data_IF_735214116488
#
_entry.id   IF_735214116488
#
_cell.length_a   1.000
_cell.length_b   1.000
_cell.length_c   1.000
_cell.angle_alpha   90.00
_cell.angle_beta   90.00
_cell.angle_gamma   90.00
#
_symmetry.space_group_name_H-M   'P 1'
#
loop_
_entity.id
_entity.type
_entity.pdbx_description
1 polymer ?
#
# COMPACT_ATOMS: atom_id res chain seq x y z
N UNK A 1 8.30 -12.05 -33.89
CA UNK A 1 9.20 -11.59 -33.06
C UNK A 1 8.86 -10.20 -32.78
N UNK A 2 7.46 -9.77 -31.94
CA UNK A 2 7.16 -8.20 -31.53
C UNK A 2 7.08 -7.78 -29.72
N UNK A 3 7.47 -6.89 -29.83
CA UNK A 3 7.79 -5.91 -28.14
C UNK A 3 6.68 -5.56 -27.84
N UNK A 4 6.47 -6.56 -26.52
CA UNK A 4 5.54 -6.81 -25.72
C UNK A 4 5.10 -5.28 -24.58
N UNK A 5 5.39 -3.93 -25.58
CA UNK A 5 5.48 -2.24 -24.85
C UNK A 5 4.27 -1.61 -24.74
N UNK A 6 2.92 -2.73 -24.62
CA UNK A 6 1.72 -2.17 -24.82
C UNK A 6 0.53 -2.09 -23.50
N UNK A 7 1.37 -2.80 -22.25
CA UNK A 7 0.23 -2.96 -21.13
C UNK A 7 0.82 -2.32 -20.18
N UNK A 8 1.72 -1.86 -19.95
CA UNK A 8 2.13 -1.22 -18.41
C UNK A 8 1.27 0.43 -18.68
N UNK A 9 1.50 1.21 -19.89
CA UNK A 9 0.72 1.97 -20.16
C UNK A 9 -0.51 2.13 -20.36
N UNK A 10 -1.26 1.11 -20.94
CA UNK A 10 -2.51 0.84 -20.81
C UNK A 10 -3.31 0.94 -18.88
N UNK A 11 -2.63 0.27 -18.66
CA UNK A 11 -2.93 -0.22 -16.80
C UNK A 11 -2.95 1.14 -16.45
N UNK A 12 -1.72 2.01 -16.07
CA UNK A 12 -1.26 3.18 -15.81
C UNK A 12 -2.48 4.24 -15.95
N UNK A 13 -2.71 4.17 -17.68
CA UNK A 13 -3.58 4.84 -17.81
C UNK A 13 -5.38 4.65 -18.04
N UNK A 14 -5.41 3.30 -17.41
CA UNK A 14 -7.18 3.43 -16.62
C UNK A 14 -6.83 3.46 -15.04
N UNK A 15 -5.73 3.89 -14.58
CA UNK A 15 -5.57 3.89 -13.00
C UNK A 15 -5.71 5.52 -13.27
N UNK A 16 -4.95 6.42 -14.00
CA UNK A 16 -5.37 7.47 -14.61
C UNK A 16 -6.58 8.45 -14.78
N UNK A 17 -7.39 7.77 -15.02
CA UNK A 17 -8.36 7.85 -16.02
C UNK A 17 -9.69 7.78 -15.52
N UNK A 18 -9.68 6.66 -13.97
CA UNK A 18 -10.35 6.41 -13.18
C UNK A 18 -10.47 7.46 -11.62
N UNK A 19 -9.31 8.22 -12.10
CA UNK A 19 -8.98 8.57 -10.94
C UNK A 19 -9.10 9.96 -11.19
N UNK A 20 -9.23 11.05 -12.49
CA UNK A 20 -9.12 12.24 -13.28
C UNK A 20 -10.39 12.97 -12.50
N UNK A 21 -11.57 12.38 -12.12
CA UNK A 21 -12.18 12.94 -11.59
C UNK A 21 -12.38 13.48 -9.74
N UNK A 22 -11.30 12.67 -9.05
CA UNK A 22 -11.65 12.30 -8.05
C UNK A 22 -10.45 12.73 -7.12
N UNK A 23 -10.37 13.79 -6.63
CA UNK A 23 -9.51 14.57 -5.85
C UNK A 23 -9.23 14.15 -4.28
N UNK A 24 -8.21 14.06 -3.97
CA UNK A 24 -8.13 13.62 -2.16
C UNK A 24 -8.03 11.90 -1.96
N UNK A 25 -9.34 12.04 -1.30
CA UNK A 25 -9.61 10.72 -0.54
C UNK A 25 -9.62 10.01 -1.44
N UNK A 26 -10.91 9.94 -2.43
CA UNK A 26 -11.52 8.87 -3.16
C UNK A 26 -10.36 8.69 -5.05
N UNK A 27 -9.43 9.61 -4.81
CA UNK A 27 -8.22 9.21 -5.85
C UNK A 27 -7.76 7.86 -5.15
N UNK A 28 -7.56 8.23 -3.89
CA UNK A 28 -6.06 6.89 -2.89
C UNK A 28 -7.45 5.90 -3.05
N UNK A 29 -8.55 5.52 -2.95
CA UNK A 29 -9.69 4.50 -2.29
C UNK A 29 -9.46 3.86 -3.78
N UNK A 30 -10.24 5.06 -5.19
CA UNK A 30 -9.93 3.90 -6.19
C UNK A 30 -8.21 3.40 -6.56
N UNK A 31 -7.09 3.84 -6.24
CA UNK A 31 -5.69 3.44 -6.53
C UNK A 31 -5.77 2.28 -6.23
N UNK A 32 -5.76 2.07 -4.95
CA UNK A 32 -5.05 1.36 -3.49
C UNK A 32 -6.41 -0.30 -4.25
N UNK A 33 -7.71 -0.25 -4.42
CA UNK A 33 -8.30 -1.07 -5.21
C UNK A 33 -7.83 -1.78 -6.56
N UNK A 34 -8.08 -0.80 -7.10
CA UNK A 34 -7.68 -1.35 -8.80
C UNK A 34 -5.55 -2.09 -8.34
N UNK A 35 -5.12 -1.26 -7.85
CA UNK A 35 -3.87 -1.95 -7.52
C UNK A 35 -3.64 -3.39 -7.03
N UNK A 36 -4.64 -3.83 -5.92
CA UNK A 36 -4.85 -5.05 -5.58
C UNK A 36 -5.24 -6.11 -6.85
N UNK A 37 -6.62 -5.21 -7.27
CA UNK A 37 -6.68 -6.13 -8.13
C UNK A 37 -5.84 -6.69 -9.21
N UNK A 38 -4.82 -5.70 -9.91
CA UNK A 38 -4.39 -5.68 -11.29
C UNK A 38 -2.88 -6.54 -10.61
N UNK A 39 -2.29 -6.70 -9.60
CA UNK A 39 -1.51 -7.51 -9.39
C UNK A 39 -1.86 -8.54 -8.53
N UNK A 40 -3.15 -8.80 -8.28
CA UNK A 40 -3.50 -10.21 -7.31
C UNK A 40 -2.90 -10.10 -6.15
N UNK A 41 -2.80 -9.27 -5.04
CA UNK A 41 -2.62 -9.42 -4.04
C UNK A 41 -3.80 -9.24 -3.25
N UNK A 42 -3.46 -10.01 -1.53
CA UNK A 42 -4.43 -9.69 -0.78
C UNK A 42 -5.10 -8.28 -0.47
N UNK A 43 -3.68 -7.20 -0.05
CA UNK A 43 -4.85 -5.80 -0.49
C UNK A 43 -3.81 -5.05 -0.64
N UNK A 44 -3.75 -3.60 -0.81
CA UNK A 44 -3.03 -2.36 -1.10
C UNK A 44 -3.26 -1.49 -0.26
N UNK A 45 -2.27 -0.45 -0.13
CA UNK A 45 -2.79 0.88 0.97
C UNK A 45 -1.60 1.59 0.73
N UNK A 46 -2.09 2.94 0.51
CA UNK A 46 -1.02 4.32 0.68
C UNK A 46 -1.38 4.90 2.07
N UNK A 47 0.26 5.16 2.60
CA UNK A 47 -0.46 5.80 4.03
C UNK A 47 0.74 7.41 3.89
N UNK A 48 0.76 7.98 4.92
CA UNK A 48 1.00 9.50 4.97
C UNK A 48 1.93 8.93 6.31
N UNK A 49 3.17 9.71 6.63
CA UNK A 49 3.95 9.35 7.75
C UNK A 49 3.80 10.80 8.45
N UNK A 50 3.80 10.89 9.68
CA UNK A 50 2.96 11.42 10.68
C UNK A 50 4.89 12.18 11.88
N UNK A 51 5.21 12.65 11.24
CA UNK A 51 6.84 12.58 12.20
C UNK A 51 6.29 13.04 13.73
N UNK A 52 5.58 13.84 14.31
CA UNK A 52 5.44 14.05 15.57
C UNK A 52 5.17 12.71 16.26
N UNK A 53 4.36 11.58 15.92
CA UNK A 53 4.10 10.78 16.45
C UNK A 53 4.44 9.65 16.14
N UNK A 54 5.42 9.32 15.30
CA UNK A 54 5.77 8.18 14.77
C UNK A 54 5.19 7.01 14.10
N UNK A 55 4.08 8.11 13.19
CA UNK A 55 2.44 7.21 12.90
C UNK A 55 2.53 6.95 11.43
N UNK A 56 1.82 5.95 11.16
CA UNK A 56 1.44 5.95 9.46
C UNK A 56 0.11 5.85 9.79
N UNK A 57 -0.75 7.23 9.18
CA UNK A 57 -2.05 6.92 8.75
C UNK A 57 -2.59 7.04 7.28
N UNK A 58 -3.22 5.42 7.33
CA UNK A 58 -3.90 5.19 5.51
C UNK A 58 -4.75 6.25 4.91
N UNK A 59 -4.24 7.01 3.72
CA UNK A 59 -4.92 7.80 2.99
C UNK A 59 -5.91 6.88 2.54
N UNK A 60 -5.82 5.55 1.91
CA UNK A 60 -6.66 4.68 1.80
C UNK A 60 -5.97 3.25 1.96
N UNK A 61 -6.93 2.10 2.15
CA UNK A 61 -6.74 0.91 2.60
C UNK A 61 -7.62 0.12 2.58
N UNK A 62 -7.11 -0.74 0.82
CA UNK A 62 -8.21 -2.29 0.76
C UNK A 62 -7.54 -3.19 1.04
N UNK A 63 -8.07 -4.08 1.93
CA UNK A 63 -7.94 -5.41 2.06
C UNK A 63 -8.76 -6.31 2.18
N UNK A 64 -8.54 -7.89 1.33
CA UNK A 64 -9.57 -9.03 1.26
C UNK A 64 -10.27 -8.07 -0.21
N UNK A 65 -11.66 -7.63 0.29
CA UNK A 65 -12.97 -7.46 -0.37
C UNK A 65 -13.38 -5.72 0.15
N UNK A 66 -12.66 -5.50 1.12
CA UNK A 66 -13.39 -3.90 1.82
C UNK A 66 -12.41 -3.31 2.03
N UNK A 67 -12.89 -1.78 2.30
CA UNK A 67 -12.08 -0.64 2.51
C UNK A 67 -11.90 -0.85 4.14
N UNK A 68 -10.75 -0.59 4.66
CA UNK A 68 -10.29 -0.39 6.21
C UNK A 68 -10.58 1.09 6.57
N UNK A 69 -11.14 1.12 7.15
CA UNK A 69 -10.91 3.14 7.86
C UNK A 69 -10.29 3.01 9.11
N UNK A 70 -9.98 4.38 9.15
CA UNK A 70 -9.74 5.08 10.66
C UNK A 70 -8.22 4.31 10.64
N UNK A 71 -7.19 3.83 9.67
CA UNK A 71 -6.29 2.67 10.08
C UNK A 71 -4.87 3.51 10.23
N UNK A 72 -4.30 3.69 11.40
CA UNK A 72 -3.20 4.44 11.83
C UNK A 72 -2.07 3.54 12.64
N UNK A 73 -1.43 3.39 12.31
CA UNK A 73 -0.34 2.54 13.57
C UNK A 73 1.17 3.51 13.88
N UNK A 74 2.00 2.84 14.77
CA UNK A 74 3.28 3.01 15.25
C UNK A 74 4.12 2.59 14.16
N UNK A 75 5.02 3.43 13.85
CA UNK A 75 6.23 3.23 12.23
C UNK A 75 7.19 2.31 13.43
N UNK A 76 7.29 2.08 14.30
CA UNK A 76 8.95 1.97 14.31
C UNK A 76 8.86 0.09 14.67
N UNK A 77 9.50 -0.34 14.56
CA UNK A 77 9.48 -2.27 14.22
C UNK A 77 9.21 -2.73 13.22
N UNK A 78 8.17 -2.40 12.30
CA UNK A 78 7.44 -2.18 11.00
C UNK A 78 8.48 -2.43 9.86
N UNK A 79 8.43 -3.49 8.57
CA UNK A 79 8.82 -3.52 7.49
C UNK A 79 8.71 -1.88 6.88
N UNK A 80 8.00 -1.16 7.12
CA UNK A 80 7.46 0.54 6.38
C UNK A 80 8.36 1.24 7.13
N UNK A 81 9.26 0.76 8.47
CA UNK A 81 10.35 1.64 9.08
C UNK A 81 11.51 1.85 7.77
N UNK A 82 11.83 0.59 7.57
CA UNK A 82 13.08 0.36 6.68
C UNK A 82 12.91 1.13 5.56
N UNK A 83 11.52 1.06 4.63
CA UNK A 83 11.08 1.55 3.13
C UNK A 83 11.40 2.98 3.73
N UNK A 84 10.75 4.02 4.70
CA UNK A 84 10.98 5.33 5.17
C UNK A 84 12.33 5.75 5.38
N UNK A 85 13.45 5.14 5.87
CA UNK A 85 14.35 5.13 6.08
C UNK A 85 15.78 5.30 4.87
N UNK A 86 15.28 4.44 4.38
CA UNK A 86 16.49 3.94 3.34
C UNK A 86 15.88 4.50 2.10
N UNK A 87 14.77 4.96 1.51
CA UNK A 87 14.04 5.59 0.97
C UNK A 87 14.10 4.68 -0.59
N UNK A 88 13.71 3.48 -0.44
CA UNK A 88 14.16 2.25 -1.17
C UNK A 88 12.52 1.37 -1.28
N UNK A 89 12.35 0.64 -2.47
CA UNK A 89 11.58 -0.55 -2.43
C UNK A 89 12.30 -1.88 -1.59
N UNK A 90 11.30 -2.31 -1.25
CA UNK A 90 11.54 -3.70 0.01
C UNK A 90 10.22 -4.55 -0.32
N UNK A 91 10.75 -6.14 -0.35
CA UNK A 91 10.06 -6.66 -0.99
C UNK A 91 10.32 -8.02 0.27
N UNK A 92 9.53 -8.46 1.11
CA UNK A 92 9.65 -9.37 1.66
C UNK A 92 8.82 -10.73 1.52
N UNK A 93 9.40 -11.52 1.15
CA UNK A 93 8.49 -12.62 0.46
C UNK A 93 8.18 -13.72 1.42
N UNK A 94 8.40 -14.29 2.42
CA UNK A 94 7.81 -15.02 3.42
C UNK A 94 8.20 -14.37 4.91
N UNK A 95 7.74 -15.28 5.76
CA UNK A 95 8.35 -15.03 7.21
C UNK A 95 8.11 -13.52 8.00
N UNK A 96 7.12 -12.49 7.25
CA UNK A 96 7.34 -11.13 7.92
C UNK A 96 7.01 -10.84 9.44
N UNK A 97 5.82 -11.67 10.14
CA UNK A 97 6.31 -11.14 11.81
C UNK A 97 7.17 -11.88 12.21
N UNK A 98 8.21 -12.97 11.91
CA UNK A 98 9.20 -13.53 12.90
C UNK A 98 10.40 -12.76 12.23
N UNK A 99 10.44 -12.02 10.77
CA UNK A 99 11.16 -10.89 10.43
C UNK A 99 10.96 -9.45 11.12
N UNK A 100 10.30 -9.42 11.93
CA UNK A 100 9.55 -8.11 12.57
C UNK A 100 8.97 -8.37 13.57
N UNK A 101 9.46 -8.75 14.44
CA UNK A 101 8.67 -9.59 16.11
C UNK A 101 8.15 -7.91 16.70
N UNK A 102 8.71 -6.95 16.74
CA UNK A 102 8.44 -5.72 17.51
C UNK A 102 7.50 -4.96 16.46
N UNK A 103 6.81 -5.46 15.16
CA UNK A 103 5.58 -4.80 14.61
C UNK A 103 4.44 -5.29 14.99
N UNK A 104 3.49 -4.54 15.74
CA UNK A 104 2.28 -4.31 16.11
C UNK A 104 1.57 -5.12 15.28
N UNK A 105 1.64 -4.83 14.03
CA UNK A 105 0.52 -5.36 13.07
C UNK A 105 0.55 -6.52 12.52
N UNK A 106 1.76 -6.99 12.38
CA UNK A 106 2.08 -8.49 12.21
C UNK A 106 1.32 -9.57 12.92
N UNK A 107 1.10 -9.27 14.47
CA UNK A 107 0.40 -9.73 15.09
C UNK A 107 -0.95 -9.48 14.98
N UNK A 108 -1.77 -8.86 14.35
CA UNK A 108 -2.93 -8.99 13.84
C UNK A 108 -3.36 -9.35 13.03
N UNK A 109 -2.39 -9.58 11.73
CA UNK A 109 -2.40 -10.36 10.60
C UNK A 109 -2.77 -9.32 9.81
N UNK A 110 -2.66 -8.16 9.76
CA UNK A 110 -2.65 -6.90 8.92
C UNK A 110 -1.24 -6.52 8.21
N UNK A 111 -0.11 -7.31 8.16
CA UNK A 111 0.58 -7.51 7.55
C UNK A 111 1.45 -8.32 7.01
#
# INVERSE_FOLDING_TARGET
>A
MKPHQHDEEALLRDLMQGTASETGQPFFRALVKHFSQALGTHGAWVTEYIPETHRLRALAFWLGNAYVEDYEYAMPGTPCENVLKNKSYLHIPENVVDLFPGDPEGNEGRC
#
